data_IF_524790787410
#
_entry.id   IF_524790787410
#
_cell.length_a   1.000
_cell.length_b   1.000
_cell.length_c   1.000
_cell.angle_alpha   90.00
_cell.angle_beta   90.00
_cell.angle_gamma   90.00
#
_symmetry.space_group_name_H-M   'P 1'
#
loop_
_entity.id
_entity.type
_entity.pdbx_description
1 polymer ?
#
# COMPACT_ATOMS: atom_id res chain seq x y z
N UNK A 1 2.95 3.37 6.07
CA UNK A 1 3.23 4.05 4.48
C UNK A 1 4.41 4.47 3.95
N UNK A 2 4.79 3.93 2.36
CA UNK A 2 6.50 3.86 1.96
C UNK A 2 6.75 4.27 0.71
N UNK A 3 8.00 5.12 0.58
CA UNK A 3 8.01 5.53 -0.86
C UNK A 3 8.43 6.94 -0.75
N UNK A 4 8.16 7.86 -1.75
CA UNK A 4 8.20 8.90 -1.78
C UNK A 4 7.54 9.55 -1.26
N UNK A 5 7.75 10.39 -0.13
CA UNK A 5 6.43 11.16 0.74
C UNK A 5 6.70 12.55 0.19
N UNK A 6 7.04 13.18 -0.67
CA UNK A 6 7.17 13.93 -1.25
C UNK A 6 6.00 14.85 -1.71
N UNK A 7 5.49 16.52 -1.31
CA UNK A 7 4.31 16.84 -1.59
C UNK A 7 3.52 16.97 -2.73
N UNK A 8 4.14 16.70 -3.66
CA UNK A 8 3.76 16.71 -5.37
C UNK A 8 3.24 15.56 -5.51
N UNK A 9 3.82 14.16 -4.92
CA UNK A 9 3.49 12.74 -4.89
C UNK A 9 2.30 12.32 -4.27
N UNK A 10 2.57 12.59 -2.90
CA UNK A 10 2.10 12.16 -1.73
C UNK A 10 1.24 13.26 -0.80
N UNK A 11 0.81 14.40 -1.54
CA UNK A 11 -0.32 15.69 -0.96
C UNK A 11 -0.96 15.21 -0.19
N UNK A 12 -1.71 13.75 0.15
CA UNK A 12 -2.45 13.57 0.65
C UNK A 12 -2.05 13.45 2.42
N UNK A 13 -0.86 13.32 2.29
CA UNK A 13 -0.22 13.49 3.74
C UNK A 13 -0.26 14.49 4.53
N UNK A 14 -0.40 15.71 3.62
CA UNK A 14 -0.55 17.06 4.70
C UNK A 14 -1.68 16.87 5.66
N UNK A 15 -2.39 16.02 5.55
CA UNK A 15 -3.88 15.91 6.03
C UNK A 15 -4.14 14.38 6.72
N UNK A 16 -3.02 13.58 6.73
CA UNK A 16 -3.18 12.25 7.58
C UNK A 16 -3.20 12.07 8.36
N UNK A 17 -2.38 13.13 9.60
CA UNK A 17 -2.45 13.35 11.07
C UNK A 17 -4.36 13.50 11.39
N UNK A 18 -4.92 14.24 10.59
CA UNK A 18 -6.57 14.21 10.69
C UNK A 18 -7.55 13.14 10.80
N UNK A 19 -6.69 11.89 10.60
CA UNK A 19 -7.28 10.81 10.34
C UNK A 19 -6.81 9.90 11.82
N UNK A 20 -7.56 9.70 12.80
CA UNK A 20 -7.01 9.48 14.08
C UNK A 20 -6.38 8.13 13.77
N UNK A 21 -5.53 7.54 13.60
CA UNK A 21 -4.50 6.61 13.48
C UNK A 21 -3.08 7.08 13.89
N UNK A 22 -2.27 5.61 14.56
CA UNK A 22 -1.24 5.90 14.49
C UNK A 22 -0.60 5.43 12.96
N UNK A 23 0.29 6.24 12.58
CA UNK A 23 0.77 6.05 11.08
C UNK A 23 2.02 5.83 11.51
N UNK A 24 3.23 4.94 10.78
CA UNK A 24 4.25 4.65 10.39
C UNK A 24 4.98 5.10 8.94
N UNK A 25 5.80 6.03 8.89
CA UNK A 25 6.28 6.69 7.22
C UNK A 25 7.57 6.01 7.31
N UNK A 26 8.11 5.65 6.10
CA UNK A 26 9.39 4.71 5.85
C UNK A 26 9.37 5.65 4.23
N UNK A 27 10.54 6.43 4.08
CA UNK A 27 10.67 6.72 2.51
C UNK A 27 11.81 8.10 2.99
N UNK A 28 11.76 8.65 1.38
CA UNK A 28 12.63 9.78 1.23
C UNK A 28 11.72 11.33 1.17
N UNK A 29 11.92 12.47 1.33
CA UNK A 29 11.26 14.12 0.99
C UNK A 29 9.99 13.96 1.85
N UNK A 30 9.95 13.32 3.31
CA UNK A 30 8.98 14.03 3.93
C UNK A 30 9.30 15.67 4.51
N UNK A 31 8.18 16.16 4.36
CA UNK A 31 8.44 17.52 4.69
C UNK A 31 8.23 17.73 6.31
N UNK A 32 7.71 16.79 7.17
CA UNK A 32 7.31 16.94 8.23
C UNK A 32 6.41 17.13 9.06
N UNK A 33 5.52 16.74 9.73
CA UNK A 33 4.31 17.20 10.22
C UNK A 33 4.33 17.44 11.90
N UNK A 34 3.43 18.42 11.98
CA UNK A 34 2.85 18.79 13.46
C UNK A 34 1.98 17.60 14.30
N UNK A 35 1.73 16.71 13.51
CA UNK A 35 1.26 15.51 14.37
C UNK A 35 2.19 14.73 15.11
N UNK A 36 1.37 14.34 16.47
CA UNK A 36 2.49 13.70 17.26
C UNK A 36 2.07 11.83 16.98
N UNK A 37 0.24 11.62 16.05
CA UNK A 37 0.42 10.30 15.82
C UNK A 37 1.35 9.83 13.83
N UNK A 38 2.36 10.51 14.12
CA UNK A 38 3.17 9.91 12.50
C UNK A 38 4.49 9.76 13.21
N UNK A 39 4.83 8.82 13.54
CA UNK A 39 6.27 8.43 13.18
C UNK A 39 7.08 7.90 11.98
N UNK A 40 8.16 8.63 11.41
CA UNK A 40 8.87 9.26 10.52
C UNK A 40 10.39 8.15 11.05
N UNK A 41 10.19 7.28 10.07
CA UNK A 41 11.59 5.97 9.88
C UNK A 41 12.50 6.60 9.52
N UNK A 42 12.28 7.33 8.06
CA UNK A 42 13.84 8.14 7.45
C UNK A 42 13.42 6.91 5.83
N UNK A 43 14.55 6.73 5.62
CA UNK A 43 14.63 6.19 4.33
C UNK A 43 15.45 5.17 4.67
N UNK A 44 14.36 4.26 3.67
CA UNK A 44 15.26 2.53 3.86
C UNK A 44 15.41 2.26 2.57
N UNK A 45 16.70 1.08 2.84
CA UNK A 45 17.07 0.89 1.41
C UNK A 45 16.06 -0.15 0.55
N UNK A 46 15.32 -0.32 -0.88
CA UNK A 46 14.13 -0.84 -1.01
C UNK A 46 14.45 -2.07 -1.48
N UNK A 47 15.71 -3.06 -1.04
CA UNK A 47 15.35 -4.65 -0.48
C UNK A 47 15.26 -4.85 0.60
N UNK A 48 15.70 -3.73 1.62
CA UNK A 48 15.09 -3.93 3.07
C UNK A 48 14.10 -3.46 3.62
N UNK A 49 13.24 -2.66 2.47
CA UNK A 49 11.90 -2.18 3.12
C UNK A 49 10.97 -3.10 3.31
N UNK A 50 10.80 -4.33 2.93
CA UNK A 50 9.61 -5.24 3.00
C UNK A 50 10.33 -6.29 4.54
N UNK A 51 11.21 -6.03 5.28
CA UNK A 51 11.52 -6.65 6.22
C UNK A 51 11.86 -5.88 7.38
N UNK A 52 11.76 -4.02 6.95
CA UNK A 52 11.59 -3.02 8.30
C UNK A 52 9.79 -2.55 8.29
N UNK A 53 8.93 -2.76 7.56
CA UNK A 53 7.86 -2.35 6.95
C UNK A 53 6.97 -2.81 8.45
N UNK A 54 6.34 -2.16 9.16
CA UNK A 54 5.75 -2.58 10.25
C UNK A 54 4.44 -1.75 10.35
N UNK A 55 3.27 -2.59 10.75
CA UNK A 55 1.91 -1.79 11.02
C UNK A 55 1.03 -3.06 10.92
N UNK A 56 -0.93 -2.37 10.92
CA UNK A 56 -1.31 -3.71 10.54
C UNK A 56 -1.91 -3.54 8.75
N UNK A 57 -1.78 -2.30 8.16
CA UNK A 57 -1.66 -2.47 7.10
C UNK A 57 -0.87 -1.84 5.77
N UNK A 58 -0.55 -1.58 4.78
CA UNK A 58 0.19 -0.96 3.78
C UNK A 58 -0.64 -0.19 3.11
N UNK A 59 -0.55 1.01 3.35
CA UNK A 59 -1.15 2.46 2.41
C UNK A 59 -0.72 2.18 0.89
N UNK A 60 -1.59 2.05 -0.08
CA UNK A 60 -1.22 1.93 -1.63
C UNK A 60 -2.02 3.35 -2.29
N UNK A 61 -1.62 4.42 -2.02
CA UNK A 61 -2.20 6.03 -2.05
C UNK A 61 -1.50 6.67 -2.52
N UNK A 62 -2.26 7.68 -3.55
CA UNK A 62 -1.31 8.66 -4.50
C UNK A 62 -2.21 9.66 -4.52
N UNK A 63 -1.38 10.95 -4.57
CA UNK A 63 -2.39 12.42 -5.41
C UNK A 63 -2.32 13.47 -3.86
N UNK A 64 -3.59 13.84 -4.27
CA UNK A 64 -3.36 15.30 -3.02
C UNK A 64 -4.56 15.03 -2.18
N UNK A 65 -5.43 14.36 -2.15
CA UNK A 65 -6.60 13.86 -1.50
C UNK A 65 -6.42 12.66 -0.37
N UNK A 66 -7.25 12.53 0.97
CA UNK A 66 -7.52 11.51 1.31
C UNK A 66 -8.63 10.42 0.86
N UNK A 67 -9.65 11.67 -0.10
CA UNK A 67 -11.06 11.31 -0.46
C UNK A 67 -11.13 11.41 -1.79
N UNK A 68 -10.24 9.94 -2.46
CA UNK A 68 -9.50 9.36 -3.36
C UNK A 68 -8.15 9.76 -4.00
N UNK A 69 -8.36 9.09 -5.20
CA UNK A 69 -7.18 9.53 -6.28
C UNK A 69 -7.46 10.64 -7.02
N UNK A 70 -6.74 11.75 -6.60
CA UNK A 70 -7.10 13.23 -7.55
C UNK A 70 -5.61 13.68 -7.58
N UNK A 71 -5.08 14.90 -8.71
CA UNK A 71 -4.16 15.37 -9.08
C UNK A 71 -3.32 13.64 -10.07
N UNK A 72 -2.39 14.58 -10.45
CA UNK A 72 -1.25 13.84 -11.70
C UNK A 72 -1.05 12.17 -11.11
N UNK A 73 -0.48 12.34 -9.83
CA UNK A 73 -0.08 10.78 -9.53
C UNK A 73 -1.61 10.27 -8.76
N UNK A 74 -2.53 10.76 -8.42
CA UNK A 74 -3.48 9.71 -8.24
C UNK A 74 -4.32 9.35 -9.60
N UNK A 75 -4.45 10.20 -10.63
CA UNK A 75 -4.70 10.05 -12.16
C UNK A 75 -4.11 8.97 -12.82
N UNK A 76 -2.64 8.58 -12.49
CA UNK A 76 -1.66 7.95 -12.97
C UNK A 76 -1.98 6.09 -12.32
N UNK A 77 -2.12 6.42 -10.40
CA UNK A 77 -2.77 4.81 -10.33
C UNK A 77 -3.93 4.66 -10.75
N UNK A 78 -4.93 5.25 -11.39
CA UNK A 78 -5.80 4.46 -12.31
C UNK A 78 -5.42 3.41 -13.23
N UNK A 79 -4.46 3.57 -13.97
CA UNK A 79 -3.94 2.83 -15.04
C UNK A 79 -2.60 2.04 -14.37
N UNK A 80 -1.82 2.31 -13.31
CA UNK A 80 -0.66 1.61 -13.20
C UNK A 80 -0.67 1.32 -11.82
N UNK A 81 -0.67 -0.49 -11.31
CA UNK A 81 -0.37 -1.30 -10.49
C UNK A 81 1.26 -0.87 -9.35
N UNK A 82 1.07 0.47 -8.55
CA UNK A 82 2.38 0.93 -7.72
C UNK A 82 3.11 -0.20 -7.62
N UNK A 83 4.74 0.05 -7.37
CA UNK A 83 5.86 -0.82 -6.70
C UNK A 83 5.08 -1.26 -4.94
N UNK A 84 4.68 -0.18 -4.51
CA UNK A 84 4.05 0.28 -3.05
C UNK A 84 3.44 -1.24 -2.85
N UNK A 85 2.70 -1.78 -3.58
CA UNK A 85 1.57 -2.85 -3.26
C UNK A 85 2.64 -4.22 -3.61
N UNK A 86 3.60 -4.28 -3.94
CA UNK A 86 4.28 -5.82 -3.98
C UNK A 86 5.49 -5.25 -2.46
N UNK A 87 5.77 -4.05 -2.47
CA UNK A 87 6.61 -3.86 -1.22
C UNK A 87 5.68 -4.04 0.16
N UNK A 88 4.72 -4.06 0.27
CA UNK A 88 3.57 -4.30 1.25
C UNK A 88 3.21 -5.86 1.21
N UNK A 89 3.47 -6.61 -0.04
CA UNK A 89 2.97 -8.04 0.41
C UNK A 89 4.17 -8.86 0.69
N UNK A 90 5.17 -8.29 -0.30
CA UNK A 90 6.52 -8.87 0.36
C UNK A 90 6.86 -8.88 1.66
N UNK A 91 6.28 -8.01 2.35
CA UNK A 91 6.60 -7.87 4.10
C UNK A 91 5.56 -8.28 4.53
N UNK A 92 4.31 -9.16 4.09
CA UNK A 92 3.48 -9.72 4.13
C UNK A 92 2.59 -8.88 5.03
N UNK A 93 2.25 -7.62 4.47
CA UNK A 93 1.12 -6.58 5.33
C UNK A 93 0.29 -6.67 4.02
N UNK A 94 -1.30 -6.80 4.44
CA UNK A 94 -2.43 -6.89 3.79
C UNK A 94 -2.50 -4.93 3.42
N UNK A 95 -2.80 -4.72 2.51
CA UNK A 95 -3.19 -3.36 2.14
C UNK A 95 -4.41 -2.83 1.77
N UNK A 96 -4.25 -1.48 1.80
CA UNK A 96 -5.80 -0.77 1.62
C UNK A 96 -5.03 0.38 0.43
N UNK A 97 -6.09 0.27 -0.85
CA UNK A 97 -6.20 0.65 -1.80
C UNK A 97 -7.75 1.66 -2.41
N UNK A 98 -7.48 2.51 -2.98
CA UNK A 98 -8.21 3.43 -3.50
C UNK A 98 -9.21 2.26 -4.35
N UNK A 99 -10.75 2.92 -4.16
CA UNK A 99 -11.69 1.94 -5.01
C UNK A 99 -11.50 1.30 -6.77
N UNK A 100 -11.07 2.79 -7.31
CA UNK A 100 -10.74 2.91 -8.30
C UNK A 100 -9.45 2.99 -9.06
N UNK A 101 -8.49 2.46 -7.99
CA UNK A 101 -7.43 2.10 -8.38
C UNK A 101 -6.87 1.04 -9.30
N UNK A 102 -6.61 0.88 -9.99
CA UNK A 102 -6.35 -0.21 -11.45
C UNK A 102 -5.41 -1.55 -10.35
N UNK A 103 -5.16 -1.36 -9.32
CA UNK A 103 -4.50 -2.19 -8.18
C UNK A 103 -5.89 -2.59 -7.42
N UNK A 104 -7.18 -2.47 -7.45
CA UNK A 104 -8.54 -2.99 -6.57
C UNK A 104 -8.68 -4.36 -7.31
N UNK A 105 -9.22 -4.31 -8.08
CA UNK A 105 -9.16 -5.88 -8.70
C UNK A 105 -8.39 -6.82 -7.81
N UNK A 106 -7.09 -6.67 -8.22
CA UNK A 106 -6.34 -8.02 -7.92
C UNK A 106 -6.22 -7.80 -6.07
N UNK A 107 -6.41 -6.86 -5.64
CA UNK A 107 -6.66 -7.00 -3.81
C UNK A 107 -7.85 -7.58 -3.95
N UNK A 108 -9.11 -7.38 -4.04
CA UNK A 108 -10.40 -8.15 -3.98
C UNK A 108 -9.84 -9.42 -4.05
N UNK A 109 -9.99 -10.19 -5.24
CA UNK A 109 -9.69 -11.08 -5.99
C UNK A 109 -8.44 -12.10 -4.74
N UNK A 110 -7.15 -10.89 -5.36
CA UNK A 110 -6.60 -12.57 -3.89
C UNK A 110 -6.88 -12.33 -2.66
N UNK A 111 -7.58 -11.69 -2.00
CA UNK A 111 -8.14 -10.98 -0.46
C UNK A 111 -7.06 -10.56 0.40
N UNK A 112 -5.98 -9.83 -0.63
CA UNK A 112 -4.96 -9.11 0.10
C UNK A 112 -5.32 -7.83 0.89
N UNK A 113 -6.07 -7.09 1.40
CA UNK A 113 -6.66 -5.94 1.95
C UNK A 113 -7.89 -5.40 1.32
N UNK A 114 -8.19 -4.47 1.49
CA UNK A 114 -9.52 -3.66 1.60
C UNK A 114 -9.37 -2.23 0.50
N UNK A 115 -10.68 -2.18 -0.44
CA UNK A 115 -10.52 -0.95 -1.14
C UNK A 115 -11.45 -0.32 -0.71
N UNK A 116 -10.95 1.13 -0.47
CA UNK A 116 -12.30 2.53 -0.05
C UNK A 116 -12.33 3.40 -1.14
N UNK A 117 -12.99 4.51 -0.81
CA UNK A 117 -13.22 5.47 -1.22
C UNK A 117 -12.24 6.47 -1.13
N UNK A 118 -11.99 6.47 0.53
CA UNK A 118 -11.26 7.71 1.29
C UNK A 118 -10.74 6.92 2.20
N UNK A 119 -9.62 7.57 2.83
CA UNK A 119 -8.81 7.23 4.01
C UNK A 119 -9.21 7.43 4.84
N UNK A 120 -10.37 8.14 5.25
CA UNK A 120 -11.31 8.88 6.26
C UNK A 120 -12.16 7.62 6.53
N UNK A 121 -12.48 6.82 5.80
CA UNK A 121 -13.46 5.25 6.19
C UNK A 121 -12.41 4.59 6.88
N UNK A 122 -10.92 4.97 7.34
CA UNK A 122 -10.10 3.88 7.70
C UNK A 122 -10.26 3.92 9.23
N UNK A 123 -10.77 4.59 10.48
CA UNK A 123 -10.75 4.32 11.71
C UNK A 123 -11.97 3.68 11.91
N UNK A 124 -13.31 3.73 11.15
CA UNK A 124 -14.37 3.07 11.49
C UNK A 124 -13.96 1.35 11.28
N UNK A 125 -13.40 1.22 9.34
CA UNK A 125 -13.03 -0.04 9.02
C UNK A 125 -12.54 -0.51 10.26
N UNK A 126 -11.26 -0.16 10.86
CA UNK A 126 -10.70 -0.57 11.92
C UNK A 126 -11.17 -1.35 13.08
N UNK A 127 -11.92 -0.34 13.44
CA UNK A 127 -13.27 -0.41 14.81
C UNK A 127 -14.07 -1.43 14.23
N UNK A 128 -14.34 -1.64 13.02
CA UNK A 128 -15.75 -2.80 13.24
C UNK A 128 -15.69 -4.14 12.25
N UNK A 129 -14.00 -4.13 11.40
CA UNK A 129 -13.56 -5.45 10.86
C UNK A 129 -13.18 -7.05 11.70
N UNK A 130 -14.00 -7.58 11.97
CA UNK A 130 -13.79 -9.02 12.30
C UNK A 130 -12.19 -9.13 12.51
N UNK A 131 -12.08 -10.04 13.33
CA UNK A 131 -10.32 -10.12 13.78
C UNK A 131 -10.10 -11.26 12.56
N UNK A 132 -11.07 -12.26 12.60
CA UNK A 132 -10.84 -13.30 11.25
C UNK A 132 -10.65 -12.86 9.57
N UNK A 133 -11.26 -11.67 9.38
CA UNK A 133 -11.29 -10.95 7.89
C UNK A 133 -9.65 -10.70 7.88
N UNK A 134 -9.55 -9.73 9.28
CA UNK A 134 -7.90 -9.32 8.92
C UNK A 134 -6.97 -10.44 9.27
N UNK A 135 -6.75 -11.42 9.85
CA UNK A 135 -6.01 -12.70 9.69
C UNK A 135 -6.01 -13.55 8.46
N UNK A 136 -7.26 -13.47 7.66
CA UNK A 136 -7.47 -14.08 6.39
C UNK A 136 -6.60 -12.89 5.04
N UNK A 137 -6.63 -12.04 5.56
CA UNK A 137 -6.32 -10.65 4.37
C UNK A 137 -4.62 -10.71 5.17
N UNK A 138 -4.01 -11.11 6.25
CA UNK A 138 -2.63 -11.10 6.38
C UNK A 138 -2.28 -12.75 6.15
N UNK A 139 -2.97 -13.33 6.08
CA UNK A 139 -2.53 -14.63 5.65
C UNK A 139 -2.37 -15.17 4.15
N UNK A 140 -3.18 -14.33 3.75
CA UNK A 140 -3.04 -14.33 2.21
C UNK A 140 -1.87 -12.87 1.67
N UNK A 141 -1.75 -11.91 1.99
CA UNK A 141 -0.78 -11.36 2.16
C UNK A 141 0.94 -11.68 2.39
N UNK A 142 1.18 -12.60 3.25
CA UNK A 142 1.91 -13.52 3.38
C UNK A 142 2.37 -14.85 2.57
N UNK A 143 1.23 -15.29 2.13
CA UNK A 143 1.13 -16.34 0.68
C UNK A 143 2.12 -15.58 -0.60
N UNK A 144 1.15 -14.56 -0.88
CA UNK A 144 1.05 -13.91 -2.20
C UNK A 144 2.66 -12.85 -1.84
N UNK A 145 3.06 -12.52 -1.04
CA UNK A 145 4.34 -12.06 -0.97
C UNK A 145 5.39 -13.30 -1.10
N UNK A 146 5.33 -14.17 -0.60
CA UNK A 146 6.17 -15.63 -0.28
C UNK A 146 6.43 -15.72 -2.19
N UNK A 147 5.28 -15.86 -3.30
CA UNK A 147 5.29 -15.77 -4.18
C UNK A 147 6.27 -14.79 -5.14
N UNK A 148 6.06 -13.58 -4.81
CA UNK A 148 6.83 -12.68 -4.85
C UNK A 148 8.57 -12.53 -4.51
N UNK A 149 8.47 -12.83 -3.82
CA UNK A 149 10.20 -13.05 -3.74
C UNK A 149 10.69 -14.62 -4.20
N UNK A 150 9.85 -15.64 -4.35
CA UNK A 150 10.11 -16.85 -4.92
C UNK A 150 10.38 -15.54 -6.70
N UNK A 151 9.81 -14.98 -7.16
CA UNK A 151 10.08 -14.51 -8.64
C UNK A 151 9.09 -15.15 -9.21
N UNK A 152 8.08 -15.95 -8.72
CA UNK A 152 6.93 -16.59 -9.37
C UNK A 152 6.30 -15.85 -10.71
N UNK A 153 5.86 -14.39 -10.54
CA UNK A 153 5.68 -13.40 -11.86
C UNK A 153 6.49 -13.68 -13.05
N UNK A 154 7.82 -13.57 -12.56
CA UNK A 154 8.79 -13.62 -13.79
C UNK A 154 9.09 -14.63 -14.24
N UNK A 155 9.38 -15.95 -13.72
CA UNK A 155 9.22 -17.12 -14.01
C UNK A 155 8.16 -17.17 -14.72
N UNK A 156 6.58 -16.77 -14.66
CA UNK A 156 5.76 -17.39 -15.54
C UNK A 156 5.64 -16.55 -16.68
N UNK A 157 6.33 -14.98 -16.82
CA UNK A 157 6.34 -14.75 -17.68
C UNK A 157 7.22 -15.29 -18.66
N UNK A 158 8.17 -15.56 -18.17
CA UNK A 158 9.56 -16.01 -18.94
C UNK A 158 8.77 -17.55 -20.01
N UNK A 159 8.28 -18.49 -19.20
CA UNK A 159 7.38 -19.53 -19.59
C UNK A 159 6.45 -19.26 -20.89
N UNK A 160 6.03 -18.46 -20.64
CA UNK A 160 4.87 -18.12 -21.68
C UNK A 160 5.02 -17.59 -22.78
N UNK A 161 6.80 -17.01 -22.67
CA UNK A 161 7.43 -16.73 -24.00
C UNK A 161 8.31 -17.67 -24.92
N UNK A 162 8.89 -18.57 -23.91
CA UNK A 162 9.18 -19.69 -24.19
C UNK A 162 7.97 -20.98 -24.61
N UNK A 163 6.60 -20.70 -24.64
CA UNK A 163 5.66 -21.29 -25.35
C UNK A 163 5.05 -20.96 -26.91
N UNK A 164 5.77 -19.40 -27.09
CA UNK A 164 5.01 -18.60 -28.60
C UNK A 164 6.14 -19.22 -29.55
N UNK A 165 6.83 -19.67 -29.34
CA UNK A 165 8.21 -20.24 -30.08
C UNK A 165 8.04 -21.53 -31.03
#
# INVERSE_FOLDING_TARGET
IAGNLAADKSGYLKDIGKVPLEWQLYGTNWPGSGSTRIEYHGEIAPEKLPETISGAFGIVWDGDSLDGLTGLYGAYALLNSPHKLSTYLAGGLPVIVAKNAAAADFVAREQVGVALNSLRELPELIRTMPEEDYQRYAANARRVGAQLRAGENTKRALRKLEEVE
#
